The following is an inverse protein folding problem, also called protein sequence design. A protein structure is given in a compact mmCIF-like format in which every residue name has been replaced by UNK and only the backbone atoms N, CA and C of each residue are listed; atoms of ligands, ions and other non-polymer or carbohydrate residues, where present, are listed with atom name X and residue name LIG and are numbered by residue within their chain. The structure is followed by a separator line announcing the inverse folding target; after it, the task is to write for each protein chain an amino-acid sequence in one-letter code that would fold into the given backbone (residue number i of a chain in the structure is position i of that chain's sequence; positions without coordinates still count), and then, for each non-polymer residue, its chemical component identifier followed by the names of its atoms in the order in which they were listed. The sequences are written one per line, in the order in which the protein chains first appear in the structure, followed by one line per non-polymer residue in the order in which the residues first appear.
data_IF_834653124123
#
_entry.id   IF_834653124123
#
_cell.length_a   1.000
_cell.length_b   1.000
_cell.length_c   1.000
_cell.angle_alpha   90.00
_cell.angle_beta   90.00
_cell.angle_gamma   90.00
#
_symmetry.space_group_name_H-M   'P 1'
#
loop_
_entity.id
_entity.type
_entity.pdbx_description
1 polymer ?
#
# COMPACT_ATOMS: atom_id res chain seq x y z
N UNK A 1 5.95 10.66 0.30
CA UNK A 1 6.28 11.89 -1.32
C UNK A 1 4.65 11.47 -1.74
N UNK A 2 4.21 13.03 -1.97
CA UNK A 2 3.16 12.94 -3.10
C UNK A 2 3.08 13.06 -4.55
N UNK A 3 2.23 12.35 -5.14
CA UNK A 3 2.98 11.97 -6.83
C UNK A 3 1.48 12.55 -7.50
N UNK A 4 0.28 12.34 -6.85
CA UNK A 4 -0.81 13.35 -7.55
C UNK A 4 -2.22 13.39 -6.56
N UNK A 5 -2.91 14.48 -7.07
CA UNK A 5 -3.98 14.55 -6.25
C UNK A 5 -5.09 14.44 -7.32
N UNK A 6 -6.51 13.95 -6.78
CA UNK A 6 -7.74 13.84 -7.15
C UNK A 6 -8.87 14.79 -6.40
N UNK A 7 -9.45 15.58 -6.90
CA UNK A 7 -10.63 15.85 -6.07
C UNK A 7 -11.55 16.00 -7.06
N UNK A 8 -12.68 15.14 -6.77
CA UNK A 8 -13.73 14.20 -7.48
C UNK A 8 -15.10 14.77 -6.35
N UNK A 9 -15.16 15.45 -7.49
CA UNK A 9 -16.69 16.44 -7.91
C UNK A 9 -18.02 16.16 -8.21
N UNK A 10 -17.88 14.66 -8.21
CA UNK A 10 -18.65 13.66 -8.62
C UNK A 10 -20.14 14.05 -8.05
N UNK A 11 -21.47 14.21 -8.87
CA UNK A 11 -23.01 14.48 -8.17
C UNK A 11 -23.27 15.88 -7.88
N UNK A 12 -21.68 16.85 -7.65
CA UNK A 12 -22.06 17.85 -7.76
C UNK A 12 -22.18 18.61 -8.69
N UNK A 13 -23.24 18.83 -9.80
CA UNK A 13 -23.21 19.70 -10.52
C UNK A 13 -23.94 21.30 -10.95
N UNK A 14 -23.96 21.71 -9.79
CA UNK A 14 -24.59 22.93 -9.77
C UNK A 14 -23.73 23.65 -8.26
N UNK A 15 -23.52 22.99 -6.96
CA UNK A 15 -23.07 23.43 -5.85
C UNK A 15 -21.52 23.01 -5.66
N UNK A 16 -20.72 22.35 -6.81
CA UNK A 16 -19.64 22.19 -6.19
C UNK A 16 -18.76 23.89 -6.07
N UNK A 17 -17.28 23.27 -5.34
CA UNK A 17 -16.45 24.84 -5.29
C UNK A 17 -15.73 25.18 -6.63
N UNK A 18 -16.19 26.54 -7.04
CA UNK A 18 -15.63 27.21 -8.38
C UNK A 18 -14.03 26.75 -8.50
N UNK A 19 -13.14 27.12 -7.13
CA UNK A 19 -12.38 26.81 -6.98
C UNK A 19 -11.55 25.88 -5.76
N UNK A 20 -10.30 25.11 -5.95
CA UNK A 20 -9.40 24.59 -4.72
C UNK A 20 -8.13 24.71 -4.83
N UNK A 21 -7.52 24.65 -3.46
CA UNK A 21 -6.33 24.71 -2.96
C UNK A 21 -6.26 23.38 -2.28
N UNK A 22 -4.91 22.83 -2.22
CA UNK A 22 -4.57 21.46 -1.71
C UNK A 22 -3.09 22.21 -0.68
N UNK A 23 -3.13 21.79 0.43
CA UNK A 23 -1.34 21.88 1.20
C UNK A 23 -1.05 20.34 1.76
N UNK A 24 0.21 20.83 2.37
CA UNK A 24 0.40 19.26 3.03
C UNK A 24 1.35 20.25 4.24
N UNK A 25 1.67 18.77 5.18
CA UNK A 25 2.61 19.53 6.72
C UNK A 25 3.04 18.06 7.16
N UNK A 26 4.21 17.92 7.32
CA UNK A 26 4.52 17.25 8.34
C UNK A 26 4.30 17.53 9.94
N UNK A 27 3.87 16.80 10.43
CA UNK A 27 3.93 17.20 12.31
C UNK A 27 4.39 15.93 13.10
N UNK A 28 4.93 16.21 13.87
CA UNK A 28 5.67 15.17 14.56
C UNK A 28 4.98 15.21 16.01
N UNK A 29 4.14 13.92 16.61
CA UNK A 29 3.62 13.66 17.92
C UNK A 29 2.18 13.87 17.33
N UNK A 30 1.41 13.83 18.12
CA UNK A 30 -0.43 13.41 18.12
C UNK A 30 -0.79 14.93 18.65
N UNK A 31 -0.96 15.84 17.90
CA UNK A 31 -1.20 17.43 18.50
C UNK A 31 -2.77 17.24 18.13
N UNK A 32 -3.78 17.50 18.58
CA UNK A 32 -5.43 17.59 18.01
C UNK A 32 -5.65 18.32 16.75
N UNK A 33 -6.15 17.77 15.85
CA UNK A 33 -6.57 18.83 14.53
C UNK A 33 -6.65 19.74 14.44
N UNK A 34 -7.42 20.91 15.47
CA UNK A 34 -7.78 22.08 15.45
C UNK A 34 -6.08 22.89 15.83
N UNK A 35 -5.36 22.00 16.33
CA UNK A 35 -3.77 23.15 16.54
C UNK A 35 -3.53 22.91 15.14
N UNK A 36 -3.12 21.51 14.54
CA UNK A 36 -2.24 21.58 13.37
C UNK A 36 -3.30 22.75 12.14
N UNK A 37 -4.57 22.21 12.23
CA UNK A 37 -4.78 23.09 11.22
C UNK A 37 -4.72 24.99 11.55
N UNK A 38 -4.56 25.45 12.09
CA UNK A 38 -4.04 26.80 13.13
C UNK A 38 -2.53 26.68 13.00
N UNK A 39 -1.96 26.51 13.49
CA UNK A 39 0.06 26.35 13.86
C UNK A 39 0.84 25.85 12.84
N UNK A 40 0.25 24.92 12.32
CA UNK A 40 1.09 23.90 11.26
C UNK A 40 1.67 24.82 10.40
N UNK A 41 3.26 24.46 9.76
CA UNK A 41 4.09 25.14 8.60
C UNK A 41 2.93 24.34 6.99
N UNK A 42 1.90 24.55 6.69
CA UNK A 42 1.19 24.67 5.37
C UNK A 42 2.19 24.84 4.30
N UNK A 43 2.42 23.70 3.31
CA UNK A 43 2.81 24.11 2.03
C UNK A 43 2.08 23.74 1.07
N UNK A 44 1.44 24.13 0.29
CA UNK A 44 1.02 24.50 -0.93
C UNK A 44 1.57 23.15 -1.96
N UNK A 45 0.91 22.38 -2.14
CA UNK A 45 1.22 21.18 -3.55
C UNK A 45 0.28 21.24 -4.35
N UNK A 46 -1.13 21.88 -4.58
CA UNK A 46 -1.91 22.12 -5.36
C UNK A 46 -2.06 23.66 -5.47
N UNK A 47 -1.89 24.46 -6.00
CA UNK A 47 -2.17 26.19 -6.06
C UNK A 47 -3.53 26.03 -6.28
N UNK A 48 -4.24 27.21 -6.16
CA UNK A 48 -5.20 27.58 -5.92
C UNK A 48 -5.82 28.03 -7.97
N UNK A 49 -6.38 26.85 -8.07
CA UNK A 49 -6.95 26.40 -9.07
C UNK A 49 -8.86 26.62 -9.58
N UNK A 50 -9.03 26.64 -10.55
CA UNK A 50 -10.62 26.02 -10.77
C UNK A 50 -10.65 24.90 -11.56
N UNK A 51 -12.02 23.73 -10.64
CA UNK A 51 -12.34 22.91 -10.64
C UNK A 51 -13.62 22.75 -11.45
N UNK A 52 -14.44 21.62 -11.90
CA UNK A 52 -15.11 21.67 -12.47
C UNK A 52 -16.52 20.50 -11.82
N UNK A 53 -17.49 20.66 -11.96
CA UNK A 53 -18.67 20.12 -11.45
C UNK A 53 -18.65 18.55 -12.15
N UNK A 54 -19.34 17.50 -10.99
CA UNK A 54 -19.52 16.05 -11.54
C UNK A 54 -18.32 15.54 -12.27
N UNK A 55 -17.41 15.98 -11.85
CA UNK A 55 -16.12 15.78 -12.90
C UNK A 55 -14.72 15.03 -11.44
N UNK A 56 -13.86 14.26 -12.37
CA UNK A 56 -12.67 14.15 -11.64
C UNK A 56 -11.62 15.01 -12.07
N UNK A 57 -11.42 15.79 -10.84
CA UNK A 57 -9.78 17.17 -11.16
C UNK A 57 -8.66 16.60 -11.12
N UNK A 58 -8.12 15.67 -11.54
CA UNK A 58 -6.53 15.29 -11.13
C UNK A 58 -5.39 16.59 -11.40
N UNK A 59 -4.79 16.47 -10.05
CA UNK A 59 -3.43 17.36 -10.22
C UNK A 59 -2.27 16.76 -10.28
N UNK A 60 -1.25 16.38 -11.04
CA UNK A 60 -0.04 16.05 -11.01
C UNK A 60 0.52 16.80 -9.85
N UNK A 61 1.28 16.37 -8.84
CA UNK A 61 2.11 16.68 -7.54
C UNK A 61 4.18 16.19 -7.82
N UNK A 62 4.18 16.98 -7.89
CA UNK A 62 6.07 16.47 -7.40
C UNK A 62 6.87 17.54 -6.07
N UNK A 63 5.87 16.47 -5.79
CA UNK A 63 6.39 16.25 -3.66
C UNK A 63 7.05 15.49 -3.11
N UNK A 64 8.84 15.21 -3.41
CA UNK A 64 9.42 14.53 -2.69
C UNK A 64 9.19 14.37 -0.78
N UNK A 65 9.04 15.20 -0.52
CA UNK A 65 8.56 15.59 1.10
C UNK A 65 7.97 14.22 1.78
N UNK A 66 8.36 14.21 2.94
CA UNK A 66 7.17 13.07 3.99
C UNK A 66 6.56 14.35 4.16
N UNK A 67 5.14 13.57 4.65
CA UNK A 67 3.77 14.28 5.13
C UNK A 67 3.18 13.45 5.59
N UNK A 68 2.32 14.39 6.50
CA UNK A 68 1.35 13.73 7.42
C UNK A 68 -0.05 13.99 7.64
N UNK A 69 -0.23 15.11 7.35
CA UNK A 69 -1.54 15.78 6.90
C UNK A 69 -1.94 16.32 5.27
N UNK A 70 -2.59 16.08 5.00
CA UNK A 70 -3.45 17.40 4.10
C UNK A 70 -4.55 18.30 4.51
N UNK A 71 -4.53 19.15 3.61
CA UNK A 71 -5.77 20.03 3.46
C UNK A 71 -6.01 20.32 2.45
N UNK A 72 -7.31 20.15 2.00
CA UNK A 72 -8.29 20.85 0.89
C UNK A 72 -9.06 22.20 1.44
N UNK A 73 -8.94 23.46 0.61
CA UNK A 73 -9.44 24.36 0.89
C UNK A 73 -10.63 24.19 -0.41
N UNK A 74 -11.88 25.10 -0.06
CA UNK A 74 -12.38 25.42 -0.94
C UNK A 74 -12.89 26.94 -1.03
N UNK A 75 -13.30 27.16 -2.03
CA UNK A 75 -13.22 28.95 -2.57
C UNK A 75 -14.91 29.26 -3.38
N UNK A 76 -15.79 29.87 -2.85
CA UNK A 76 -15.52 30.33 -1.04
C UNK A 76 -16.29 28.75 -0.55
N UNK A 77 -16.87 27.94 -0.92
CA UNK A 77 -17.55 27.02 -0.53
C UNK A 77 -18.01 26.11 -1.73
N UNK A 78 -18.63 24.79 -1.58
CA UNK A 78 -19.43 23.80 -2.09
C UNK A 78 -19.23 22.57 -1.96
N UNK A 79 -19.42 21.43 -2.60
CA UNK A 79 -19.65 19.95 -2.48
C UNK A 79 -18.20 19.49 -2.97
N UNK A 80 -17.17 18.33 -2.57
CA UNK A 80 -16.79 17.30 -2.80
C UNK A 80 -17.13 16.21 -2.67
N UNK A 81 -17.07 15.02 -3.64
CA UNK A 81 -17.45 13.89 -3.12
C UNK A 81 -16.21 13.27 -2.66
N UNK A 82 -15.49 12.76 -3.10
CA UNK A 82 -13.87 12.59 -3.29
C UNK A 82 -12.27 13.07 -2.94
N UNK A 83 -11.72 13.38 -1.67
CA UNK A 83 -10.21 13.70 -1.82
C UNK A 83 -9.56 12.24 -1.95
N UNK A 84 -8.78 12.08 -3.09
CA UNK A 84 -8.03 10.66 -3.01
C UNK A 84 -6.11 11.86 -3.32
N UNK A 85 -5.14 11.03 -2.58
CA UNK A 85 -4.17 12.04 -2.42
C UNK A 85 -3.22 10.62 -2.38
N UNK A 86 -2.40 10.69 -3.98
CA UNK A 86 -1.68 9.50 -4.35
C UNK A 86 -0.15 9.99 -3.72
N UNK A 87 0.20 8.70 -3.54
CA UNK A 87 2.02 8.93 -3.07
C UNK A 87 2.31 7.31 -2.65
N UNK A 88 3.42 7.45 -2.32
CA UNK A 88 4.56 6.33 -1.68
C UNK A 88 4.31 6.51 -0.27
N UNK A 89 4.41 5.57 0.70
CA UNK A 89 4.00 5.35 2.20
C UNK A 89 5.78 5.65 2.14
N UNK A 90 6.51 6.23 3.70
CA UNK A 90 7.26 6.64 4.00
C UNK A 90 7.08 5.93 5.45
N UNK A 91 7.48 5.04 6.01
CA UNK A 91 7.14 4.49 7.27
C UNK A 91 8.79 5.55 8.40
N UNK A 92 8.25 6.32 9.57
CA UNK A 92 9.03 7.24 10.34
C UNK A 92 9.94 6.61 10.48
N UNK A 93 11.40 6.68 10.16
CA UNK A 93 12.53 6.44 10.54
C UNK A 93 13.10 5.96 11.66
N UNK A 94 12.12 7.03 12.87
CA UNK A 94 12.08 6.91 14.23
C UNK A 94 12.24 5.14 14.45
N UNK A 95 11.01 4.60 14.07
CA UNK A 95 10.65 3.48 14.04
C UNK A 95 11.37 2.12 13.36
N UNK A 96 11.77 2.79 12.91
CA UNK A 96 13.10 1.63 11.35
C UNK A 96 13.97 1.15 12.26
N UNK A 97 14.36 1.81 13.46
CA UNK A 97 15.36 1.38 14.90
C UNK A 97 14.61 0.62 15.92
N UNK A 98 13.46 0.69 16.06
CA UNK A 98 12.71 -0.55 16.99
C UNK A 98 12.36 -2.44 17.14
N UNK A 99 12.69 -2.44 15.59
CA UNK A 99 13.47 -4.21 15.62
C UNK A 99 12.13 -4.30 14.36
N UNK A 100 11.60 -5.71 14.46
CA UNK A 100 11.20 -5.90 13.04
C UNK A 100 9.68 -5.38 12.93
N UNK A 101 9.74 -5.20 11.68
CA UNK A 101 8.25 -5.12 11.19
C UNK A 101 7.89 -5.51 9.81
N UNK A 102 6.24 -5.15 9.17
CA UNK A 102 6.30 -5.88 8.25
C UNK A 102 7.12 -4.86 7.08
N UNK A 103 8.00 -5.48 6.45
CA UNK A 103 8.68 -4.87 5.16
C UNK A 103 7.57 -4.65 3.75
N UNK A 104 6.35 -5.60 3.78
CA UNK A 104 5.20 -5.32 2.80
C UNK A 104 4.33 -4.63 3.10
N UNK A 105 3.81 -3.81 4.10
CA UNK A 105 2.86 -2.97 4.42
C UNK A 105 2.94 -1.82 3.52
N UNK A 106 1.61 -1.64 3.28
CA UNK A 106 1.31 -0.12 2.51
C UNK A 106 1.73 1.09 3.25
N UNK A 107 1.76 0.89 4.74
CA UNK A 107 1.92 2.33 5.37
C UNK A 107 3.88 2.26 5.47
N UNK A 108 4.29 1.17 5.74
CA UNK A 108 5.66 1.11 5.44
C UNK A 108 6.40 1.46 4.07
N UNK A 109 5.74 1.38 3.02
CA UNK A 109 6.18 1.94 2.15
C UNK A 109 5.90 0.64 0.42
N UNK A 110 5.76 -0.33 1.01
CA UNK A 110 5.57 -2.18 0.32
C UNK A 110 4.16 -1.24 -0.61
N UNK A 111 4.72 -1.92 -1.87
CA UNK A 111 4.15 -1.42 -3.39
C UNK A 111 3.95 -3.00 -4.08
N UNK A 112 2.51 -3.35 -4.63
CA UNK A 112 2.05 -4.20 -5.25
C UNK A 112 2.67 -3.45 -6.98
N UNK A 113 3.86 -4.01 -7.54
CA UNK A 113 4.28 -3.55 -8.77
C UNK A 113 4.00 -4.65 -10.16
N UNK A 114 3.68 -5.52 -9.79
CA UNK A 114 2.20 -6.26 -10.71
C UNK A 114 1.98 -7.72 -10.54
N UNK A 115 1.06 -8.29 -10.63
CA UNK A 115 0.64 -9.27 -10.25
C UNK A 115 -0.12 -9.97 -12.05
N UNK A 116 -0.30 -11.32 -11.92
CA UNK A 116 -1.54 -12.28 -12.95
C UNK A 116 -2.42 -11.94 -13.34
N UNK A 117 -3.42 -11.02 -12.53
CA UNK A 117 -4.85 -10.80 -12.56
C UNK A 117 -5.33 -9.97 -11.67
N UNK A 118 -6.41 -9.19 -11.60
CA UNK A 118 -6.93 -8.04 -11.70
C UNK A 118 -8.38 -8.27 -11.53
N UNK A 119 -9.29 -9.12 -11.62
CA UNK A 119 -10.50 -8.98 -12.06
C UNK A 119 -11.24 -8.71 -11.05
N UNK A 120 -11.18 -9.28 -10.04
CA UNK A 120 -12.17 -8.91 -9.33
C UNK A 120 -11.91 -7.57 -8.14
N UNK A 121 -10.73 -7.90 -7.54
CA UNK A 121 -10.21 -6.67 -6.58
C UNK A 121 -8.66 -6.79 -6.94
N UNK A 122 -8.54 -5.38 -6.18
CA UNK A 122 -6.92 -4.92 -5.97
C UNK A 122 -5.91 -5.56 -5.65
N UNK A 123 -4.93 -6.24 -5.74
CA UNK A 123 -4.10 -7.24 -5.45
C UNK A 123 -3.21 -6.19 -4.49
N UNK A 124 -3.34 -4.75 -4.57
CA UNK A 124 -2.90 -3.76 -3.38
C UNK A 124 -3.37 -4.15 -1.89
N UNK A 125 -4.62 -4.47 -2.08
CA UNK A 125 -5.53 -4.70 -1.01
C UNK A 125 -4.77 -5.82 0.35
N UNK A 126 -3.64 -6.85 -0.45
CA UNK A 126 -3.01 -7.65 0.48
C UNK A 126 -2.15 -6.67 1.42
N UNK A 127 -1.78 -5.53 0.98
CA UNK A 127 -0.83 -4.80 1.93
C UNK A 127 -1.19 -3.77 2.98
N UNK A 128 -2.59 -3.43 2.92
CA UNK A 128 -3.25 -2.60 3.57
C UNK A 128 -3.27 -3.10 4.93
N UNK A 129 -3.63 -2.34 6.39
CA UNK A 129 -2.73 -2.55 7.66
C UNK A 129 -4.65 -3.53 7.83
N UNK A 130 -4.42 -4.21 9.17
CA UNK A 130 -5.38 -4.47 9.66
C UNK A 130 -5.85 -5.79 9.15
N UNK A 131 -6.97 -6.12 9.46
CA UNK A 131 -7.29 -7.71 8.79
C UNK A 131 -8.42 -7.29 8.20
N UNK A 132 -9.17 -8.24 6.90
CA UNK A 132 -10.29 -8.29 6.02
C UNK A 132 -11.10 -7.90 6.88
N UNK A 133 -12.43 -7.44 6.82
CA UNK A 133 -13.57 -7.58 7.12
C UNK A 133 -14.80 -8.16 6.40
N UNK A 134 -14.13 -7.87 5.30
CA UNK A 134 -14.98 -8.55 3.89
C UNK A 134 -13.80 -9.44 2.91
N UNK A 135 -14.91 -10.23 1.75
CA UNK A 135 -13.99 -10.47 0.88
C UNK A 135 -13.18 -9.48 -0.36
N UNK A 136 -13.81 -8.38 -0.22
CA UNK A 136 -13.70 -7.14 -1.58
C UNK A 136 -12.51 -6.58 -0.59
N UNK A 137 -12.24 -6.77 0.77
CA UNK A 137 -11.02 -6.20 1.54
C UNK A 137 -9.40 -7.11 1.00
N UNK A 138 -9.52 -8.22 0.12
CA UNK A 138 -8.61 -9.17 -0.14
C UNK A 138 -7.97 -8.71 -1.56
N UNK A 139 -7.35 -9.64 -2.28
CA UNK A 139 -7.56 -9.99 -3.52
C UNK A 139 -7.74 -10.91 -3.85
N UNK A 140 -8.63 -11.04 -5.43
CA UNK A 140 -9.14 -12.65 -5.89
C UNK A 140 -9.18 -12.71 -7.62
N UNK A 141 -8.69 -13.45 -7.71
CA UNK A 141 -8.64 -13.70 -9.10
C UNK A 141 -9.71 -14.19 -9.82
N UNK A 142 -9.50 -14.44 -11.13
CA UNK A 142 -10.99 -15.26 -12.33
C UNK A 142 -10.48 -16.61 -12.04
N UNK A 143 -11.42 -17.55 -11.51
CA UNK A 143 -10.59 -19.06 -12.26
C UNK A 143 -10.30 -19.47 -13.10
N UNK A 144 -8.95 -20.28 -12.30
CA UNK A 144 -8.22 -21.03 -13.73
C UNK A 144 -8.87 -22.48 -14.01
N UNK A 145 -8.44 -22.83 -15.79
CA UNK A 145 -8.81 -23.71 -16.53
C UNK A 145 -7.23 -24.02 -16.59
N UNK A 146 -6.27 -23.40 -16.89
CA UNK A 146 -5.30 -24.09 -17.21
C UNK A 146 -4.19 -24.51 -16.38
N UNK A 147 -2.85 -25.13 -16.41
CA UNK A 147 -2.08 -25.83 -15.92
C UNK A 147 -1.25 -24.93 -15.36
N UNK A 148 -1.27 -23.51 -15.43
CA UNK A 148 -0.76 -22.53 -14.45
C UNK A 148 -1.42 -21.66 -13.16
N UNK A 149 -0.35 -20.33 -12.40
CA UNK A 149 -0.85 -20.13 -11.07
C UNK A 149 -0.81 -18.71 -11.35
N UNK A 150 -1.56 -18.43 -10.43
CA UNK A 150 -1.90 -17.06 -10.46
C UNK A 150 -0.69 -16.31 -9.25
N UNK A 151 -0.04 -15.09 -9.44
CA UNK A 151 1.25 -14.31 -8.89
C UNK A 151 0.88 -13.18 -8.61
N UNK A 152 1.50 -12.62 -7.37
CA UNK A 152 1.61 -11.45 -7.37
C UNK A 152 3.26 -11.09 -6.98
N UNK A 153 3.26 -9.73 -7.61
CA UNK A 153 4.80 -9.26 -7.22
C UNK A 153 5.06 -7.79 -6.06
N UNK A 154 5.42 -8.18 -4.90
CA UNK A 154 5.53 -6.89 -4.13
C UNK A 154 6.93 -6.27 -3.98
N UNK A 155 7.23 -4.84 -3.96
CA UNK A 155 8.35 -4.42 -3.79
C UNK A 155 8.22 -3.91 -2.40
N UNK A 156 9.26 -4.32 -1.45
CA UNK A 156 9.28 -4.13 -0.34
C UNK A 156 9.86 -2.47 0.10
N UNK A 157 9.13 -2.14 1.48
CA UNK A 157 9.66 -0.71 1.96
C UNK A 157 11.19 -0.43 1.88
N UNK A 158 12.19 -1.39 1.63
CA UNK A 158 13.69 -1.75 1.91
C UNK A 158 14.26 -3.14 1.31
N UNK A 159 15.36 -2.86 0.67
CA UNK A 159 16.20 -4.11 1.26
C UNK A 159 15.90 -5.01 2.65
N UNK A 160 15.52 -6.40 2.93
CA UNK A 160 15.74 -6.78 4.36
C UNK A 160 15.24 -8.25 4.64
N UNK A 161 15.91 -8.47 5.34
CA UNK A 161 15.68 -10.30 5.72
C UNK A 161 14.33 -10.27 6.06
N UNK A 162 13.34 -11.29 5.76
CA UNK A 162 12.73 -11.60 6.29
C UNK A 162 12.31 -13.37 6.78
N UNK A 163 11.95 -12.90 7.77
CA UNK A 163 12.04 -13.69 9.12
C UNK A 163 10.39 -14.33 9.58
N UNK A 164 9.46 -13.76 9.60
CA UNK A 164 7.82 -14.46 9.64
C UNK A 164 6.98 -13.61 8.32
N UNK A 165 6.94 -14.74 7.31
CA UNK A 165 5.31 -14.81 6.39
C UNK A 165 4.47 -14.87 7.33
N UNK A 166 3.26 -14.07 6.88
CA UNK A 166 1.48 -14.35 7.31
C UNK A 166 1.19 -13.86 5.99
N UNK A 167 0.43 -15.47 5.40
CA UNK A 167 -0.28 -15.61 4.27
C UNK A 167 -1.98 -16.02 4.73
N UNK A 168 -2.72 -14.77 4.77
CA UNK A 168 -3.82 -14.83 5.03
C UNK A 168 -5.33 -14.98 3.97
N UNK A 169 -5.68 -16.06 4.67
CA UNK A 169 -6.95 -16.42 3.85
C UNK A 169 -8.20 -15.91 4.65
N UNK A 170 -7.93 -15.04 5.29
CA UNK A 170 -9.54 -15.05 6.13
C UNK A 170 -10.62 -14.58 5.07
N UNK A 171 -11.85 -14.54 5.57
CA UNK A 171 -13.19 -14.14 4.23
C UNK A 171 -13.19 -15.84 3.03
N UNK A 172 -12.36 -16.41 2.45
CA UNK A 172 -12.15 -16.63 2.00
C UNK A 172 -12.52 -17.97 1.61
N UNK A 173 -13.65 -18.60 1.84
CA UNK A 173 -14.93 -20.19 2.61
C UNK A 173 -14.28 -20.72 1.32
N UNK A 174 -14.65 -20.52 -0.27
CA UNK A 174 -15.04 -21.32 -1.12
C UNK A 174 -14.39 -21.28 -2.12
N UNK A 175 -13.17 -20.07 -1.97
CA UNK A 175 -12.15 -19.61 -3.10
C UNK A 175 -10.86 -19.23 -2.70
N UNK A 176 -10.94 -19.90 -1.47
CA UNK A 176 -9.10 -19.64 -1.22
C UNK A 176 -8.28 -20.55 -2.23
N UNK A 177 -7.12 -20.03 -2.32
CA UNK A 177 -5.99 -21.07 -2.96
C UNK A 177 -5.77 -22.17 -2.43
N UNK A 178 -5.70 -23.12 -2.76
CA UNK A 178 -5.07 -24.71 -2.18
C UNK A 178 -3.39 -24.20 -1.79
N UNK A 179 -2.83 -23.59 -2.02
CA UNK A 179 -1.19 -23.90 -1.44
C UNK A 179 -0.89 -22.72 -2.12
N UNK A 180 0.00 -22.54 -1.29
CA UNK A 180 1.01 -20.85 -1.78
C UNK A 180 2.68 -21.49 -1.86
N UNK A 181 3.61 -20.54 -2.70
CA UNK A 181 5.01 -20.31 -2.64
C UNK A 181 5.39 -18.79 -2.91
N UNK A 182 6.58 -18.68 -1.82
CA UNK A 182 6.96 -17.70 -1.71
C UNK A 182 8.42 -17.54 -2.48
N UNK A 183 8.92 -16.31 -3.29
CA UNK A 183 10.39 -16.60 -3.59
C UNK A 183 10.88 -14.76 -3.49
N UNK A 184 12.25 -14.32 -2.93
CA UNK A 184 12.77 -13.22 -2.74
C UNK A 184 13.52 -12.75 -4.09
N UNK A 185 13.37 -11.65 -4.67
CA UNK A 185 14.56 -11.19 -5.34
C UNK A 185 15.46 -10.29 -4.53
N UNK A 186 16.69 -10.62 -4.99
CA UNK A 186 17.98 -9.79 -4.26
C UNK A 186 18.65 -8.58 -5.08
N UNK A 187 18.55 -8.05 -4.40
CA UNK A 187 19.31 -6.73 -4.75
C UNK A 187 20.39 -6.97 -6.13
N UNK A 188 20.83 -8.14 -6.10
CA UNK A 188 21.81 -8.70 -7.44
C UNK A 188 20.65 -9.38 -8.58
N UNK A 189 19.53 -9.07 -8.33
CA UNK A 189 18.12 -9.82 -9.24
C UNK A 189 18.44 -11.21 -9.19
N UNK A 190 18.94 -11.47 -8.31
CA UNK A 190 18.83 -13.30 -7.93
C UNK A 190 17.17 -13.81 -7.22
N UNK A 191 17.06 -14.81 -8.00
CA UNK A 191 15.68 -15.13 -7.24
C UNK A 191 16.07 -16.76 -6.21
N UNK A 192 15.26 -16.45 -5.03
CA UNK A 192 15.82 -17.25 -3.87
C UNK A 192 14.63 -17.21 -3.52
N UNK A 193 14.44 -18.75 -2.77
CA UNK A 193 12.98 -19.64 -2.20
C UNK A 193 13.02 -18.66 -0.36
N UNK A 194 12.28 -18.82 -0.51
CA UNK A 194 11.55 -17.96 0.51
C UNK A 194 10.61 -19.04 1.84
N UNK A 195 9.48 -19.53 0.96
CA UNK A 195 8.41 -20.29 1.17
C UNK A 195 8.34 -21.37 0.05
N UNK A 196 8.32 -22.71 0.19
CA UNK A 196 8.30 -24.03 -0.43
C UNK A 196 6.62 -23.84 -0.96
N UNK A 197 6.26 -24.21 -2.02
CA UNK A 197 4.79 -25.14 -1.93
C UNK A 197 4.25 -25.51 -1.13
N UNK A 198 3.22 -24.69 -0.52
CA UNK A 198 2.89 -25.33 1.17
C UNK A 198 1.45 -25.37 1.07
N UNK A 199 0.43 -26.02 1.65
CA UNK A 199 -0.98 -26.42 0.99
C UNK A 199 -1.46 -25.19 1.86
N UNK A 200 -2.59 -24.56 1.77
CA UNK A 200 -2.90 -23.53 2.62
C UNK A 200 -5.28 -23.87 2.97
N UNK A 201 -5.33 -23.31 3.83
CA UNK A 201 -6.88 -23.63 4.52
C UNK A 201 -7.38 -22.38 3.95
N UNK A 202 -8.90 -23.06 4.06
CA UNK A 202 -9.95 -21.40 4.01
C UNK A 202 -10.11 -20.69 5.14
N UNK A 203 -10.59 -19.61 5.23
CA UNK A 203 -10.60 -19.08 6.28
C UNK A 203 -9.79 -18.76 7.50
N UNK A 204 -7.73 -18.67 7.05
CA UNK A 204 -6.86 -19.38 7.87
C UNK A 204 -5.91 -18.11 7.98
N UNK A 205 -5.49 -17.31 8.73
CA UNK A 205 -4.32 -16.55 9.39
C UNK A 205 -2.86 -17.71 9.12
N UNK A 206 -1.96 -18.41 8.15
CA UNK A 206 -0.97 -19.02 8.07
C UNK A 206 0.40 -18.37 8.52
N UNK A 207 1.09 -18.82 9.46
CA UNK A 207 2.07 -17.90 10.00
C UNK A 207 3.55 -19.15 9.49
N UNK A 208 4.15 -18.95 9.08
CA UNK A 208 5.21 -19.50 8.53
C UNK A 208 7.08 -18.69 9.00
N UNK A 209 7.63 -19.45 9.84
CA UNK A 209 9.07 -18.90 10.43
C UNK A 209 9.61 -19.13 9.27
N UNK A 210 10.86 -18.32 8.64
CA UNK A 210 11.79 -19.06 7.78
C UNK A 210 12.93 -18.56 7.91
N UNK A 211 13.78 -19.54 7.62
CA UNK A 211 15.12 -19.39 7.57
C UNK A 211 15.99 -18.45 6.54
N UNK A 212 14.95 -17.62 6.36
CA UNK A 212 15.71 -16.09 5.04
C UNK A 212 16.97 -15.59 5.86
N UNK A 213 18.33 -16.57 4.94
CA UNK A 213 19.47 -16.02 5.47
C UNK A 213 20.34 -14.67 4.27
N UNK A 214 18.99 -14.49 3.13
CA UNK A 214 19.71 -13.47 1.99
C UNK A 214 18.63 -12.48 2.10
N UNK A 215 19.16 -10.95 2.33
CA UNK A 215 17.96 -10.03 2.05
C UNK A 215 17.32 -10.33 0.85
N UNK A 216 16.78 -9.35 0.73
CA UNK A 216 15.71 -9.21 -0.69
C UNK A 216 15.31 -7.90 -0.65
N UNK A 217 14.89 -7.18 -2.24
CA UNK A 217 14.54 -6.18 -1.98
C UNK A 217 12.96 -6.19 -2.46
N UNK A 218 12.02 -7.32 -2.96
CA UNK A 218 10.79 -7.79 -3.48
C UNK A 218 10.77 -9.21 -3.46
N UNK A 219 9.29 -9.25 -3.63
CA UNK A 219 8.74 -10.40 -3.21
C UNK A 219 7.85 -11.19 -4.66
N UNK A 220 8.35 -12.25 -4.82
CA UNK A 220 6.74 -12.42 -5.34
C UNK A 220 6.21 -13.80 -4.58
N UNK A 221 4.58 -13.58 -4.77
CA UNK A 221 3.74 -14.77 -3.71
C UNK A 221 2.95 -15.38 -5.13
N UNK A 222 3.08 -16.84 -5.00
CA UNK A 222 2.62 -17.53 -5.94
C UNK A 222 1.41 -18.59 -5.11
N UNK A 223 -0.07 -18.20 -6.16
CA UNK A 223 -1.24 -18.82 -5.34
C UNK A 223 -1.39 -20.15 -6.75
N UNK A 224 -1.89 -21.33 -5.81
CA UNK A 224 -2.13 -22.45 -7.24
C UNK A 224 -3.61 -22.71 -6.74
N UNK A 225 -4.46 -23.01 -7.73
CA UNK A 225 -4.29 -22.39 -9.32
C UNK A 225 -4.49 -21.22 -9.38
N UNK A 226 -6.02 -20.87 -8.62
CA UNK A 226 -5.91 -19.63 -8.15
C UNK A 226 -6.60 -18.90 -7.31
N UNK A 227 -7.66 -18.18 -6.93
CA UNK A 227 -8.23 -17.87 -5.50
C UNK A 227 -7.64 -16.61 -5.10
N UNK A 228 -8.38 -16.57 -3.60
CA UNK A 228 -8.68 -14.92 -3.17
C UNK A 228 -7.50 -15.14 -1.59
N UNK A 229 -7.16 -14.00 -1.44
CA UNK A 229 -6.37 -13.74 0.22
C UNK A 229 -6.67 -12.57 0.66
N UNK A 230 -6.40 -12.71 1.77
CA UNK A 230 -6.84 -11.36 2.81
C UNK A 230 -5.69 -10.55 2.44
N UNK A 231 -4.48 -10.92 3.18
CA UNK A 231 -3.80 -10.16 3.34
C UNK A 231 -1.96 -11.03 3.61
N UNK A 232 -1.28 -10.27 2.69
CA UNK A 232 0.37 -10.87 3.05
C UNK A 232 1.15 -10.22 4.02
N UNK A 233 1.60 -10.17 5.31
CA UNK A 233 2.69 -9.85 5.51
C UNK A 233 3.89 -10.27 5.77
N UNK A 234 5.35 -9.80 5.22
CA UNK A 234 6.64 -10.05 5.45
C UNK A 234 7.13 -9.40 6.86
N UNK A 235 7.19 -9.75 7.91
CA UNK A 235 7.84 -9.39 9.48
C UNK A 235 9.14 -9.92 8.98
N UNK A 236 10.41 -8.82 9.06
CA UNK A 236 11.26 -8.46 9.35
C UNK A 236 12.62 -7.53 9.68
N UNK A 237 13.60 -7.54 9.37
CA UNK A 237 14.80 -6.34 9.18
C UNK A 237 15.79 -5.72 8.11
N UNK A 238 15.50 -4.24 8.15
CA UNK A 238 16.26 -3.89 6.89
C UNK A 238 17.84 -4.05 7.58
N UNK A 239 18.01 -4.17 6.02
CA UNK A 239 20.07 -4.37 5.98
C UNK A 239 20.04 -2.63 6.24
N UNK A 240 21.58 -2.39 7.13
CA UNK A 240 22.07 -1.39 6.86
C UNK A 240 21.77 -0.53 5.29
N UNK A 241 21.94 -0.95 4.52
CA UNK A 241 21.60 -0.22 2.99
C UNK A 241 20.25 0.12 2.55
N UNK A 242 18.83 -0.70 3.22
CA UNK A 242 17.94 -0.87 3.42
C UNK A 242 17.56 0.22 4.09
N UNK A 243 18.11 0.61 5.38
CA UNK A 243 17.63 1.69 6.15
C UNK A 243 18.16 3.20 5.64
N UNK A 244 19.16 3.25 4.79
CA UNK A 244 20.05 4.08 4.43
C UNK A 244 18.87 4.94 3.22
N UNK A 245 18.54 3.97 2.02
CA UNK A 245 17.64 3.96 1.16
C UNK A 245 16.25 4.69 1.73
N UNK A 246 15.50 4.70 2.90
CA UNK A 246 14.80 5.25 3.64
C UNK A 246 15.06 6.44 4.38
N UNK A 247 16.14 6.90 4.72
CA UNK A 247 16.66 7.80 5.50
C UNK A 247 16.98 9.01 4.35
N UNK A 248 17.72 8.58 2.81
CA UNK A 248 18.33 9.70 1.84
C UNK A 248 17.83 10.46 0.64
N UNK A 249 16.01 10.35 1.15
CA UNK A 249 14.92 11.34 0.45
C UNK A 249 14.13 11.97 1.21
#
# INVERSE_FOLDING_TARGET
MIAGVVVDTAWFKGNYPPEISVEATEVEGYPPAAEIARDALWHTIVQRTKVYGDSRNPFDVDSPRRWTHVRLTMYPDGGVARLRVHGHGRPDPRFLQAGQFDLAAIENGGLVTDCSNRFYSSPQNLLFPGVARVMGDGWETARRRDGANDWVHVRLAGEGLIRLAEIDTSYFVGNSPGASALQGLTAQGDWVPLLARTALQPDTRHRFLLDGQQPVTDVRLDIYPDGGLARLRLFGELTAAGRASLQGH
#
